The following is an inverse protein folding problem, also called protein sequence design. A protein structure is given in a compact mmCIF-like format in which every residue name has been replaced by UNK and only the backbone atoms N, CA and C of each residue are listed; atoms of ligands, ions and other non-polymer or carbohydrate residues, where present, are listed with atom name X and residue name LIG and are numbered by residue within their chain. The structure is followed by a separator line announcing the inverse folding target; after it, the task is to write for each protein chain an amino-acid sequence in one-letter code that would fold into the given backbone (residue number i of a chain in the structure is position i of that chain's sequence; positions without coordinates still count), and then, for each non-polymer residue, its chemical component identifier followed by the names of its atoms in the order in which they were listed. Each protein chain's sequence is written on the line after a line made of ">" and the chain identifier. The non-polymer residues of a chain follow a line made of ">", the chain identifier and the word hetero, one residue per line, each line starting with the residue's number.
data_IF_925336838117
#
_entry.id   IF_925336838117
#
_cell.length_a   1.000
_cell.length_b   1.000
_cell.length_c   1.000
_cell.angle_alpha   90.00
_cell.angle_beta   90.00
_cell.angle_gamma   90.00
#
_symmetry.space_group_name_H-M   'P 1'
#
loop_
_entity.id
_entity.type
_entity.pdbx_description
1 polymer ?
#
# COMPACT_ATOMS: atom_id res chain seq x y z
N UNK A 1 3.16 21.96 34.28
CA UNK A 1 2.84 20.74 34.15
C UNK A 1 4.43 19.97 33.79
N UNK A 2 5.56 19.45 34.21
CA UNK A 2 6.31 18.87 33.43
C UNK A 2 6.53 17.26 33.82
N UNK A 3 6.17 16.41 33.60
CA UNK A 3 6.54 14.92 33.75
C UNK A 3 6.90 14.28 32.87
N UNK A 4 7.76 13.83 32.85
CA UNK A 4 8.30 12.54 31.84
C UNK A 4 7.46 12.37 30.87
N UNK A 5 8.02 11.96 29.81
CA UNK A 5 7.10 11.23 28.75
C UNK A 5 7.26 9.80 28.97
N UNK A 6 6.19 8.99 29.08
CA UNK A 6 6.42 7.96 29.48
C UNK A 6 6.67 6.84 28.54
N UNK A 7 6.43 7.39 27.01
CA UNK A 7 6.15 6.79 25.67
C UNK A 7 6.32 7.80 24.78
N UNK A 8 7.22 7.60 23.40
CA UNK A 8 6.64 8.09 22.27
C UNK A 8 5.46 7.07 21.87
N UNK A 9 5.13 8.03 20.17
CA UNK A 9 4.31 7.20 19.16
C UNK A 9 5.29 6.94 17.95
N UNK A 10 5.22 5.94 17.46
CA UNK A 10 5.77 5.33 16.17
C UNK A 10 4.97 5.23 15.17
N UNK A 11 5.41 5.36 14.11
CA UNK A 11 4.89 5.18 12.63
C UNK A 11 4.49 3.91 12.68
N UNK A 12 2.49 3.65 12.00
CA UNK A 12 2.22 2.15 12.31
C UNK A 12 2.11 1.77 13.31
N UNK A 13 2.50 2.50 14.25
CA UNK A 13 2.22 1.76 15.84
C UNK A 13 0.52 1.77 15.96
N UNK A 14 -0.61 0.47 16.78
CA UNK A 14 -1.72 0.56 16.79
C UNK A 14 -1.60 1.10 18.24
N UNK A 15 -3.00 2.22 18.20
CA UNK A 15 -3.33 2.52 19.61
C UNK A 15 -4.83 2.04 19.32
N UNK A 16 -4.66 0.87 20.50
CA UNK A 16 -6.59 0.49 20.36
C UNK A 16 -6.53 0.28 18.39
N UNK A 17 -7.38 0.50 18.43
CA UNK A 17 -8.32 0.46 17.00
C UNK A 17 -7.52 1.46 15.86
N UNK A 18 -7.13 2.56 16.34
CA UNK A 18 -6.23 3.62 15.28
C UNK A 18 -4.78 2.97 15.41
N UNK A 19 -4.50 3.44 13.88
CA UNK A 19 -2.70 3.84 13.78
C UNK A 19 -2.19 4.78 13.53
N UNK A 20 -1.24 5.16 14.32
CA UNK A 20 -0.45 6.32 14.28
C UNK A 20 0.62 6.63 12.74
N UNK A 21 -0.08 7.60 12.15
CA UNK A 21 0.94 7.74 10.79
C UNK A 21 2.14 9.19 11.45
N UNK A 22 3.58 9.00 11.62
CA UNK A 22 4.06 9.80 12.06
C UNK A 22 4.29 10.67 10.62
N UNK A 23 4.54 12.39 10.95
CA UNK A 23 5.11 13.29 10.41
C UNK A 23 6.22 13.89 10.79
N UNK A 24 6.77 14.33 9.82
CA UNK A 24 7.84 15.15 9.50
C UNK A 24 8.03 16.41 9.07
N UNK A 25 9.15 17.32 9.54
CA UNK A 25 9.20 18.93 9.57
C UNK A 25 8.32 19.67 9.75
N UNK A 26 7.25 19.16 10.46
CA UNK A 26 6.09 19.61 11.02
C UNK A 26 6.24 21.01 12.17
N UNK A 27 5.91 21.79 12.40
CA UNK A 27 6.42 22.52 13.21
C UNK A 27 6.98 22.26 14.74
N UNK A 28 6.81 20.89 15.39
CA UNK A 28 7.16 20.16 16.23
C UNK A 28 7.61 18.74 16.01
N UNK A 29 8.74 18.34 16.60
CA UNK A 29 8.93 16.54 16.38
C UNK A 29 7.97 15.88 17.57
N UNK A 30 7.77 15.07 16.82
CA UNK A 30 6.27 13.82 17.36
C UNK A 30 5.12 14.02 17.02
N UNK A 31 4.71 14.52 15.79
CA UNK A 31 3.70 15.33 15.19
C UNK A 31 3.31 13.59 14.43
N UNK A 32 1.87 13.35 15.20
CA UNK A 32 1.38 12.16 14.23
C UNK A 32 -0.18 12.89 14.03
N UNK A 33 -0.73 11.75 12.68
CA UNK A 33 -1.64 11.59 12.32
C UNK A 33 -2.55 10.08 12.61
N UNK A 34 -3.53 10.34 12.68
CA UNK A 34 -4.25 9.05 13.62
C UNK A 34 -5.60 8.66 12.10
N UNK A 35 -5.03 7.33 12.09
CA UNK A 35 -6.05 6.72 10.94
C UNK A 35 -6.57 5.72 11.73
N UNK A 36 -8.11 6.37 11.71
CA UNK A 36 -8.94 5.19 11.90
C UNK A 36 -9.81 4.23 10.67
N UNK A 37 -9.13 2.94 10.31
CA UNK A 37 -9.54 2.22 9.28
C UNK A 37 -11.45 1.88 8.91
N UNK A 38 -11.52 1.59 10.23
CA UNK A 38 -13.14 1.40 10.40
C UNK A 38 -14.26 2.90 9.78
N UNK A 39 -13.46 4.00 10.03
CA UNK A 39 -14.43 5.06 9.74
C UNK A 39 -14.19 5.60 8.43
N UNK A 40 -12.86 5.36 7.88
CA UNK A 40 -12.05 5.82 6.63
C UNK A 40 -11.84 6.97 6.63
N UNK A 41 -11.62 7.31 7.75
CA UNK A 41 -11.29 8.59 8.49
C UNK A 41 -9.65 8.95 8.83
N UNK A 42 -9.09 9.95 8.75
CA UNK A 42 -7.53 10.25 9.50
C UNK A 42 -8.10 11.55 10.65
N UNK A 43 -7.53 12.16 11.64
CA UNK A 43 -7.47 13.01 12.23
C UNK A 43 -6.16 13.66 12.58
N UNK A 44 -6.29 14.70 12.38
CA UNK A 44 -4.83 15.52 11.89
C UNK A 44 -4.92 16.74 12.88
N UNK A 45 -3.81 16.95 13.56
CA UNK A 45 -3.68 18.28 14.47
C UNK A 45 -2.94 19.41 13.49
N UNK A 46 -2.47 20.14 13.73
CA UNK A 46 -2.54 21.34 13.08
C UNK A 46 -1.66 21.32 11.06
N UNK A 47 -1.12 20.13 11.79
CA UNK A 47 -0.33 19.53 10.06
C UNK A 47 -1.47 19.69 9.08
N UNK A 48 -2.63 19.83 8.77
CA UNK A 48 -3.61 20.81 7.89
C UNK A 48 -4.88 21.18 8.64
N UNK A 49 -5.04 22.36 8.08
CA UNK A 49 -5.97 23.19 8.30
C UNK A 49 -7.52 23.11 7.50
N UNK A 50 -8.52 23.15 7.71
CA UNK A 50 -9.75 23.31 7.05
C UNK A 50 -10.38 24.47 6.73
N UNK A 51 -9.41 25.07 6.30
CA UNK A 51 -9.73 27.05 5.88
C UNK A 51 -8.79 27.05 4.36
N UNK A 52 -9.75 27.79 3.23
CA UNK A 52 -11.33 27.37 3.69
C UNK A 52 -12.38 26.54 3.72
N UNK A 53 -13.90 26.31 4.11
CA UNK A 53 -13.80 25.49 4.14
C UNK A 53 -14.19 24.71 2.99
N UNK A 54 -14.39 23.23 2.81
CA UNK A 54 -14.31 22.37 1.60
C UNK A 54 -12.96 21.82 1.20
N UNK A 55 -11.62 22.47 1.51
CA UNK A 55 -10.31 22.57 1.15
C UNK A 55 -9.45 22.41 2.50
N UNK A 56 -8.51 22.04 2.60
CA UNK A 56 -7.68 22.42 3.55
C UNK A 56 -6.08 22.81 3.00
N UNK A 57 -5.69 23.22 3.89
CA UNK A 57 -3.90 23.94 3.80
C UNK A 57 -3.19 24.06 4.85
N UNK A 58 -2.01 23.54 4.89
CA UNK A 58 -0.72 23.41 5.62
C UNK A 58 -0.60 25.01 6.37
N UNK A 59 0.11 24.40 7.88
CA UNK A 59 0.45 26.09 8.18
C UNK A 59 1.29 26.68 7.30
N UNK A 60 1.27 28.05 7.50
CA UNK A 60 2.60 28.97 6.80
C UNK A 60 3.80 28.48 7.09
N UNK A 61 4.89 28.05 5.66
CA UNK A 61 6.27 27.69 5.89
C UNK A 61 7.45 28.20 6.96
N UNK A 62 6.84 29.59 6.90
CA UNK A 62 7.63 30.05 8.79
C UNK A 62 7.25 29.22 10.02
N UNK A 63 6.38 28.68 9.98
CA UNK A 63 5.81 27.57 11.06
C UNK A 63 6.49 26.71 11.05
N UNK A 64 6.68 26.18 10.17
CA UNK A 64 7.30 24.50 9.79
C UNK A 64 8.58 24.35 10.13
N UNK A 65 8.87 23.62 10.32
CA UNK A 65 10.76 23.41 10.83
C UNK A 65 11.24 22.89 9.42
N UNK A 66 10.66 21.91 8.89
CA UNK A 66 11.39 22.22 7.30
C UNK A 66 10.01 21.79 5.72
N UNK A 67 9.41 23.28 5.08
CA UNK A 67 8.08 23.12 4.89
C UNK A 67 7.94 21.82 3.61
N UNK A 68 9.52 21.82 2.85
CA UNK A 68 9.79 20.97 2.26
C UNK A 68 9.62 19.24 2.53
N UNK A 69 9.72 18.97 3.71
CA UNK A 69 9.56 17.43 4.54
C UNK A 69 8.28 16.84 4.84
N UNK A 70 7.59 18.55 5.69
CA UNK A 70 6.41 18.19 5.87
C UNK A 70 5.08 18.02 4.60
N UNK A 71 5.57 18.95 3.69
CA UNK A 71 4.52 18.53 2.68
C UNK A 71 4.83 16.70 1.94
N UNK A 72 5.81 16.54 2.23
CA UNK A 72 6.41 15.36 1.65
C UNK A 72 5.79 13.77 2.84
N UNK A 73 6.11 14.19 4.37
CA UNK A 73 5.53 13.30 4.87
C UNK A 73 4.09 13.33 4.72
N UNK A 74 3.13 14.20 4.38
CA UNK A 74 1.81 14.16 4.37
C UNK A 74 1.23 13.22 3.24
N UNK A 75 2.32 12.82 2.30
CA UNK A 75 1.75 11.84 1.41
C UNK A 75 1.39 10.30 2.09
N UNK A 76 1.93 10.22 2.89
CA UNK A 76 1.46 9.01 3.85
C UNK A 76 -0.14 8.93 4.15
N UNK A 77 -0.72 10.03 4.63
CA UNK A 77 -2.01 10.22 4.69
C UNK A 77 -2.39 10.16 3.80
N UNK A 78 -1.80 10.94 2.59
CA UNK A 78 -2.83 10.78 1.15
C UNK A 78 -3.02 9.34 0.50
N UNK A 79 -1.95 8.71 0.95
CA UNK A 79 -1.92 6.77 0.34
C UNK A 79 -2.51 6.71 1.11
N UNK A 80 -3.41 6.48 2.48
CA UNK A 80 -4.66 5.92 3.19
C UNK A 80 -5.60 6.14 1.88
N UNK A 81 -6.06 7.14 1.00
CA UNK A 81 -7.06 7.66 0.62
C UNK A 81 -8.34 7.75 1.34
N UNK A 82 -8.45 8.30 2.65
CA UNK A 82 -9.13 8.78 3.79
C UNK A 82 -10.39 9.53 2.90
N UNK A 83 -11.82 8.59 3.53
CA UNK A 83 -12.74 9.54 2.81
C UNK A 83 -13.15 10.31 3.74
N UNK A 84 -12.56 10.74 5.14
CA UNK A 84 -13.00 11.49 5.87
C UNK A 84 -11.92 12.37 6.80
N UNK A 85 -11.73 13.65 6.72
CA UNK A 85 -10.76 14.22 7.77
C UNK A 85 -11.42 14.89 8.54
N UNK A 86 -10.75 14.41 9.93
CA UNK A 86 -10.74 15.60 10.92
C UNK A 86 -9.78 16.18 11.10
N UNK A 87 -9.80 17.97 11.38
CA UNK A 87 -8.85 18.52 11.80
C UNK A 87 -8.79 19.19 12.81
N UNK A 88 -8.06 19.51 13.50
CA UNK A 88 -7.64 20.31 14.53
C UNK A 88 -8.28 21.66 14.74
N UNK A 89 -8.03 22.46 13.58
CA UNK A 89 -8.70 23.67 13.10
C UNK A 89 -9.21 23.42 12.17
N UNK A 90 -10.23 24.94 11.87
CA UNK A 90 -11.34 24.85 10.59
C UNK A 90 -11.93 23.92 10.72
N UNK A 91 -12.95 23.75 9.35
CA UNK A 91 -13.64 22.73 9.24
C UNK A 91 -13.37 21.28 8.72
N UNK A 92 -13.89 20.24 9.50
CA UNK A 92 -13.50 18.81 8.74
C UNK A 92 -13.97 18.37 7.39
N UNK A 93 -13.25 17.83 6.46
CA UNK A 93 -13.86 17.35 5.35
C UNK A 93 -14.43 15.93 5.31
N UNK A 94 -15.87 15.66 4.67
CA UNK A 94 -16.14 14.36 4.80
C UNK A 94 -16.40 13.93 3.35
N UNK A 95 -16.55 12.54 3.20
CA UNK A 95 -16.64 12.44 1.19
C UNK A 95 -15.11 12.79 0.49
N UNK A 96 -14.43 13.35 0.63
CA UNK A 96 -13.97 13.95 -0.44
C UNK A 96 -12.57 14.17 0.35
N UNK A 97 -11.83 13.91 1.39
CA UNK A 97 -10.87 14.09 1.84
C UNK A 97 -9.65 13.69 1.39
N UNK A 98 -9.45 12.73 0.53
CA UNK A 98 -7.86 12.28 -0.37
C UNK A 98 -7.88 13.08 -1.30
N UNK A 99 -8.84 13.80 -2.07
CA UNK A 99 -8.86 14.70 -3.05
C UNK A 99 -8.63 16.35 -2.29
N UNK A 100 -8.97 16.62 -0.85
CA UNK A 100 -8.62 17.81 -1.04
C UNK A 100 -7.36 17.85 -0.27
N UNK A 101 -6.76 16.54 0.07
CA UNK A 101 -5.36 16.58 0.58
C UNK A 101 -4.60 16.43 -0.93
N UNK A 102 -5.07 15.62 -1.76
CA UNK A 102 -4.31 15.84 -3.18
C UNK A 102 -3.94 17.34 -3.58
N UNK A 103 -5.48 18.24 -3.98
CA UNK A 103 -5.20 19.47 -4.34
C UNK A 103 -4.34 20.74 -3.48
N UNK A 104 -4.27 20.23 -1.85
CA UNK A 104 -3.13 20.96 -1.13
C UNK A 104 -1.83 20.36 -1.54
N UNK A 105 -1.28 19.26 -1.38
CA UNK A 105 0.03 19.00 -1.75
C UNK A 105 0.31 19.58 -2.78
N UNK A 106 -0.64 19.16 -4.38
CA UNK A 106 -0.22 19.45 -5.92
C UNK A 106 0.02 21.14 -6.26
N UNK A 107 -0.97 21.98 -5.05
CA UNK A 107 -0.82 23.42 -5.00
C UNK A 107 1.04 24.16 -4.47
N UNK A 108 2.06 22.90 -4.25
CA UNK A 108 3.12 23.39 -3.84
C UNK A 108 3.94 23.46 -5.35
N UNK A 109 4.88 24.46 -5.03
CA UNK A 109 5.48 24.43 -6.21
C UNK A 109 6.87 24.33 -6.16
N UNK A 110 7.56 24.05 -4.80
CA UNK A 110 8.90 24.42 -4.26
C UNK A 110 8.91 22.48 -3.49
N UNK A 111 8.26 22.22 -3.89
CA UNK A 111 8.59 20.32 -3.97
C UNK A 111 7.78 19.55 -5.26
N UNK A 112 8.49 18.79 -5.66
CA UNK A 112 7.64 17.78 -6.92
C UNK A 112 6.75 16.70 -5.55
N UNK A 113 5.68 16.80 -5.97
CA UNK A 113 4.62 15.66 -5.01
C UNK A 113 4.85 14.49 -5.63
N UNK A 114 4.99 14.47 -6.99
CA UNK A 114 4.99 12.73 -7.64
C UNK A 114 6.22 12.26 -8.02
N UNK A 115 7.34 12.35 -6.46
CA UNK A 115 8.69 11.82 -6.99
C UNK A 115 9.11 11.22 -5.74
N UNK A 116 9.56 10.13 -5.55
CA UNK A 116 9.88 9.69 -3.95
C UNK A 116 11.10 8.74 -4.14
N UNK A 117 12.53 9.08 -3.47
CA UNK A 117 13.58 8.16 -4.06
C UNK A 117 13.41 6.56 -3.38
N UNK A 118 13.79 5.17 -2.97
CA UNK A 118 13.79 4.43 -2.69
C UNK A 118 14.50 4.48 -0.77
N UNK A 119 15.73 5.59 -0.94
CA UNK A 119 16.12 5.68 0.47
C UNK A 119 15.20 6.45 1.20
N UNK A 120 14.11 7.35 0.56
CA UNK A 120 12.97 7.39 1.58
C UNK A 120 11.50 6.65 1.51
N UNK A 121 11.66 5.47 1.15
CA UNK A 121 10.09 4.57 1.09
C UNK A 121 10.44 3.94 2.59
N UNK A 122 9.45 3.89 3.30
CA UNK A 122 9.41 2.95 4.59
C UNK A 122 8.82 1.55 4.13
N UNK A 123 9.38 0.59 4.97
CA UNK A 123 9.39 -0.43 4.37
C UNK A 123 8.09 -1.10 5.51
N UNK A 124 7.22 -2.13 4.90
CA UNK A 124 6.00 -2.37 6.01
C UNK A 124 7.01 -3.66 6.40
N UNK A 125 6.64 -4.31 7.42
CA UNK A 125 6.88 -5.75 7.91
C UNK A 125 5.52 -6.61 7.31
N UNK A 126 5.74 -7.98 6.88
CA UNK A 126 4.27 -8.78 6.68
C UNK A 126 3.67 -9.05 7.87
N UNK A 127 2.27 -9.14 7.51
CA UNK A 127 1.48 -9.58 8.80
C UNK A 127 1.92 -10.51 9.23
N UNK A 128 1.92 -10.55 10.68
CA UNK A 128 2.35 -11.88 11.70
C UNK A 128 1.90 -13.07 11.58
N UNK A 129 1.86 -13.87 11.21
CA UNK A 129 1.50 -15.54 11.48
C UNK A 129 1.41 -16.19 9.95
N UNK A 130 2.28 -15.37 8.68
CA UNK A 130 2.49 -15.98 7.72
C UNK A 130 3.23 -17.44 7.76
N UNK A 131 3.12 -18.73 7.08
CA UNK A 131 3.50 -19.78 7.01
C UNK A 131 4.86 -19.43 6.76
N UNK A 132 5.65 -19.86 7.35
CA UNK A 132 7.73 -19.62 7.39
C UNK A 132 8.33 -19.66 6.09
N UNK A 133 8.05 -20.77 5.20
CA UNK A 133 8.27 -20.40 3.67
C UNK A 133 7.74 -18.75 2.80
N UNK A 134 6.84 -18.17 3.43
CA UNK A 134 6.46 -17.30 2.90
C UNK A 134 6.94 -16.07 3.54
N UNK A 135 7.28 -14.49 3.02
CA UNK A 135 7.71 -13.48 3.24
C UNK A 135 8.27 -12.26 2.23
N UNK A 136 8.43 -11.06 3.18
CA UNK A 136 8.92 -9.82 2.18
C UNK A 136 9.06 -8.50 2.87
N UNK A 137 9.07 -8.14 2.76
CA UNK A 137 8.81 -6.39 2.98
C UNK A 137 8.16 -5.76 1.92
N UNK A 138 7.14 -4.98 1.89
CA UNK A 138 6.93 -3.84 0.70
C UNK A 138 6.87 -2.28 1.11
N UNK A 139 6.99 -1.85 0.06
CA UNK A 139 6.65 -0.35 0.09
C UNK A 139 5.67 0.11 -0.99
N UNK A 140 4.69 0.76 -0.64
CA UNK A 140 4.05 1.51 -1.49
C UNK A 140 4.67 2.79 -2.38
N UNK A 141 4.34 2.74 -3.23
CA UNK A 141 4.88 3.80 -3.71
C UNK A 141 3.80 4.51 -5.14
N UNK A 142 2.87 4.30 -5.17
CA UNK A 142 2.17 4.47 -6.34
C UNK A 142 1.18 5.14 -5.29
N UNK A 143 0.47 5.69 -4.91
CA UNK A 143 0.22 6.42 -3.83
C UNK A 143 0.49 7.31 -3.47
N UNK A 144 1.88 7.13 -2.87
CA UNK A 144 2.89 8.47 -2.31
C UNK A 144 3.09 9.41 -3.45
N UNK A 145 2.84 9.20 -4.53
CA UNK A 145 3.45 9.93 -5.91
C UNK A 145 2.03 10.26 -6.53
N UNK A 146 0.86 10.05 -5.99
CA UNK A 146 -0.34 10.25 -6.46
C UNK A 146 -0.91 9.03 -7.71
N UNK A 147 -0.18 8.41 -7.84
CA UNK A 147 -0.84 7.12 -9.36
C UNK A 147 -2.10 6.85 -8.46
N UNK A 148 -2.95 7.08 -9.79
CA UNK A 148 -4.38 6.15 -9.62
C UNK A 148 -4.65 5.32 -10.34
N UNK A 149 -4.19 5.36 -11.97
CA UNK A 149 -4.88 3.39 -12.29
C UNK A 149 -3.67 2.68 -12.45
N UNK A 150 -2.51 2.78 -11.79
CA UNK A 150 -1.38 1.95 -11.96
C UNK A 150 -1.07 1.84 -10.56
N UNK A 151 -1.05 0.60 -9.67
CA UNK A 151 -0.64 0.22 -8.58
C UNK A 151 1.43 -0.03 -8.29
N UNK A 152 1.68 0.47 -8.31
CA UNK A 152 3.29 0.64 -8.06
C UNK A 152 4.14 0.17 -6.39
N UNK A 153 4.53 -1.02 -6.23
CA UNK A 153 5.07 -1.65 -5.25
C UNK A 153 6.14 -2.22 -5.29
N UNK A 154 7.11 -1.78 -4.30
CA UNK A 154 8.58 -2.11 -3.71
C UNK A 154 7.91 -3.75 -3.05
N UNK A 155 8.65 -5.02 -3.39
CA UNK A 155 9.15 -5.73 -2.41
C UNK A 155 10.52 -6.55 -2.33
N UNK A 156 10.71 -6.54 -1.61
CA UNK A 156 11.89 -7.09 -0.84
C UNK A 156 11.95 -8.60 -0.25
N UNK A 157 12.55 -9.30 -1.25
CA UNK A 157 12.12 -10.70 -0.78
C UNK A 157 13.84 -11.63 -0.28
N UNK A 158 13.40 -11.83 1.43
CA UNK A 158 14.85 -12.09 1.78
C UNK A 158 15.40 -13.67 1.22
N UNK A 159 16.06 -14.05 1.29
CA UNK A 159 16.95 -15.25 0.97
C UNK A 159 16.06 -16.32 1.76
N UNK A 160 15.45 -17.54 0.89
CA UNK A 160 14.72 -18.99 0.96
C UNK A 160 13.42 -18.73 1.17
N UNK A 161 13.01 -17.50 0.71
CA UNK A 161 11.80 -16.67 0.69
C UNK A 161 10.92 -16.68 -0.37
N UNK A 162 9.48 -17.37 -0.26
CA UNK A 162 8.49 -17.21 -1.79
C UNK A 162 7.62 -15.95 -1.35
N UNK A 163 7.30 -15.21 -2.21
CA UNK A 163 6.78 -13.75 -1.59
C UNK A 163 5.20 -14.02 -1.58
N UNK A 164 4.64 -14.95 -2.84
CA UNK A 164 2.92 -15.15 -2.43
C UNK A 164 2.59 -17.03 -2.75
N UNK A 165 1.85 -17.62 -2.73
CA UNK A 165 1.27 -18.90 -3.43
C UNK A 165 1.20 -18.75 -4.86
N UNK A 166 1.66 -19.63 -5.53
CA UNK A 166 1.23 -19.54 -7.07
C UNK A 166 -0.10 -18.77 -7.49
N UNK A 167 -0.29 -17.95 -7.99
CA UNK A 167 -1.67 -17.16 -8.29
C UNK A 167 -1.54 -16.86 -10.00
N UNK A 168 -2.52 -16.43 -10.63
CA UNK A 168 -3.03 -15.36 -11.72
C UNK A 168 -4.22 -14.75 -11.89
N UNK A 169 -4.21 -13.29 -11.99
CA UNK A 169 -5.34 -12.30 -12.00
C UNK A 169 -5.99 -12.98 -13.28
N UNK A 170 -7.34 -12.89 -13.20
CA UNK A 170 -8.58 -12.33 -13.85
C UNK A 170 -8.89 -11.20 -15.01
N UNK A 171 -8.83 -10.19 -14.19
CA UNK A 171 -9.06 -9.04 -14.83
C UNK A 171 -7.67 -8.02 -15.42
N UNK A 172 -6.97 -8.47 -13.96
CA UNK A 172 -5.56 -7.17 -14.07
C UNK A 172 -4.33 -7.85 -14.83
N UNK A 173 -3.75 -7.00 -15.22
CA UNK A 173 -2.47 -7.47 -15.43
C UNK A 173 -1.31 -7.06 -14.38
N UNK A 174 0.01 -7.73 -14.16
CA UNK A 174 0.71 -7.38 -13.23
C UNK A 174 2.32 -7.65 -14.34
N UNK A 175 3.03 -6.80 -14.01
CA UNK A 175 4.28 -6.42 -14.36
C UNK A 175 5.77 -6.71 -13.15
N UNK A 176 6.70 -7.40 -12.83
CA UNK A 176 7.96 -7.75 -12.61
C UNK A 176 8.68 -6.81 -12.90
N UNK A 177 9.39 -5.80 -12.50
CA UNK A 177 11.14 -5.80 -12.94
C UNK A 177 11.38 -5.84 -11.36
N UNK A 178 12.79 -6.99 -12.11
CA UNK A 178 14.07 -7.18 -11.20
C UNK A 178 14.86 -5.99 -10.63
N UNK A 179 14.86 -5.31 -9.89
CA UNK A 179 15.76 -3.98 -9.10
C UNK A 179 16.87 -4.57 -8.97
N UNK A 180 16.97 -5.75 -8.17
CA UNK A 180 18.27 -5.75 -7.87
C UNK A 180 18.24 -7.51 -7.15
N UNK A 181 19.03 -8.43 -7.51
CA UNK A 181 19.56 -9.65 -6.84
C UNK A 181 19.03 -10.42 -7.97
N UNK A 182 18.74 -11.81 -7.47
CA UNK A 182 18.56 -13.08 -8.20
C UNK A 182 17.07 -13.71 -8.06
N UNK A 183 15.96 -14.34 -8.30
CA UNK A 183 15.36 -15.18 -8.13
C UNK A 183 14.74 -16.41 -9.07
N UNK A 184 14.37 -17.48 -8.42
CA UNK A 184 13.57 -18.36 -9.54
C UNK A 184 12.02 -17.62 -9.45
N UNK A 185 11.63 -17.85 -10.62
CA UNK A 185 10.30 -17.83 -10.92
C UNK A 185 9.34 -19.11 -11.68
N UNK A 186 8.71 -19.58 -10.51
CA UNK A 186 7.66 -20.51 -11.30
C UNK A 186 6.72 -20.08 -12.25
N UNK A 187 6.07 -20.92 -13.24
CA UNK A 187 5.04 -20.68 -13.99
C UNK A 187 4.50 -21.84 -14.36
N UNK A 188 3.66 -21.60 -15.26
CA UNK A 188 2.48 -22.84 -15.73
C UNK A 188 3.71 -23.57 -16.69
N UNK A 189 4.90 -22.72 -16.93
CA UNK A 189 5.58 -23.54 -18.29
C UNK A 189 6.66 -24.24 -17.61
N UNK A 190 7.33 -23.91 -16.30
CA UNK A 190 8.56 -24.54 -15.74
C UNK A 190 8.79 -23.27 -14.19
N UNK A 191 9.89 -23.49 -14.14
CA UNK A 191 10.81 -22.42 -12.99
C UNK A 191 12.39 -21.91 -13.89
N UNK A 192 11.94 -20.61 -13.96
CA UNK A 192 12.93 -19.72 -15.02
C UNK A 192 13.96 -19.03 -13.70
N UNK A 193 15.42 -18.79 -14.16
CA UNK A 193 15.80 -17.81 -13.04
C UNK A 193 15.85 -16.66 -13.53
N UNK A 194 15.42 -15.75 -12.83
CA UNK A 194 15.47 -14.64 -13.12
C UNK A 194 16.68 -13.74 -12.31
N UNK A 195 16.80 -12.35 -12.67
CA UNK A 195 18.02 -11.53 -12.46
C UNK A 195 17.53 -9.54 -12.50
N UNK A 196 18.73 -9.15 -12.19
CA UNK A 196 18.26 -7.85 -12.05
C UNK A 196 18.29 -7.54 -13.59
N UNK A 197 17.80 -6.55 -13.93
CA UNK A 197 17.37 -6.30 -15.31
C UNK A 197 16.06 -6.68 -15.80
N UNK A 198 15.93 -7.75 -16.07
CA UNK A 198 14.47 -8.39 -16.02
C UNK A 198 13.10 -7.96 -16.08
N UNK A 199 12.50 -7.44 -16.94
CA UNK A 199 10.92 -7.06 -17.35
C UNK A 199 10.16 -8.60 -17.14
N UNK A 200 9.42 -8.32 -16.56
CA UNK A 200 8.88 -9.93 -16.36
C UNK A 200 7.12 -9.38 -16.56
N UNK A 201 5.99 -9.85 -17.49
CA UNK A 201 5.11 -9.43 -17.60
C UNK A 201 3.73 -10.73 -17.21
N UNK A 202 2.58 -10.64 -16.73
CA UNK A 202 1.89 -11.69 -16.34
C UNK A 202 0.53 -10.90 -17.15
N UNK A 203 -0.02 -11.87 -18.21
CA UNK A 203 -1.33 -11.38 -18.82
C UNK A 203 -2.26 -12.01 -17.96
N UNK A 204 -3.35 -11.57 -17.86
CA UNK A 204 -4.62 -12.32 -17.62
C UNK A 204 -4.79 -13.56 -17.96
N UNK A 205 -5.71 -13.91 -17.03
CA UNK A 205 -5.51 -15.95 -17.25
C UNK A 205 -4.36 -16.75 -16.75
N UNK A 206 -5.29 -18.36 -16.63
CA UNK A 206 -3.98 -18.96 -16.84
C UNK A 206 -2.73 -18.92 -17.28
N UNK A 207 -2.33 -18.03 -18.41
CA UNK A 207 -0.74 -18.19 -18.49
C UNK A 207 -0.09 -17.51 -17.48
N UNK A 208 -0.68 -16.46 -17.15
CA UNK A 208 0.19 -15.46 -16.38
C UNK A 208 -0.02 -15.98 -14.86
N UNK A 209 0.15 -17.24 -14.58
CA UNK A 209 -0.13 -17.81 -13.37
C UNK A 209 1.56 -17.75 -13.29
N UNK A 210 2.51 -17.35 -12.26
CA UNK A 210 3.66 -16.70 -11.47
C UNK A 210 3.83 -16.59 -10.07
N UNK A 211 4.72 -17.47 -9.67
CA UNK A 211 5.53 -17.43 -7.88
C UNK A 211 6.67 -17.11 -8.04
N UNK A 212 7.27 -16.33 -7.44
CA UNK A 212 8.63 -15.61 -7.41
C UNK A 212 8.98 -16.01 -6.02
N UNK A 213 10.10 -16.97 -6.09
CA UNK A 213 10.79 -17.36 -4.45
C UNK A 213 12.44 -16.90 -5.00
N UNK A 214 13.00 -16.52 -3.95
CA UNK A 214 14.39 -15.95 -3.36
C UNK A 214 15.06 -17.48 -2.76
N UNK A 215 15.76 -18.64 -4.04
CA UNK A 215 16.73 -19.09 -3.30
C UNK A 215 18.27 -18.63 -3.54
N UNK A 216 18.22 -17.80 -3.64
CA UNK A 216 19.72 -17.66 -3.39
C UNK A 216 20.43 -17.25 -1.34
N UNK A 217 21.48 -16.58 -1.41
CA UNK A 217 21.67 -16.22 -0.21
C UNK A 217 21.53 -14.68 -0.12
N UNK A 218 21.33 -13.94 -0.72
CA UNK A 218 21.25 -12.60 -0.70
C UNK A 218 19.67 -12.16 -0.69
N UNK A 219 19.30 -11.27 -0.35
CA UNK A 219 18.07 -10.71 -0.88
C UNK A 219 17.67 -10.03 -2.23
N UNK A 220 16.39 -9.80 -2.89
CA UNK A 220 16.09 -9.93 -4.26
C UNK A 220 15.21 -8.55 -3.72
N UNK A 221 14.99 -7.51 -5.02
CA UNK A 221 13.97 -6.24 -4.65
C UNK A 221 14.01 -6.20 -6.19
N UNK A 222 12.12 -6.49 -6.04
CA UNK A 222 11.15 -6.24 -7.38
C UNK A 222 10.69 -5.59 -7.36
N UNK A 223 10.08 -4.60 -8.12
CA UNK A 223 9.09 -3.64 -8.57
C UNK A 223 8.07 -4.40 -9.08
N UNK A 224 6.81 -4.16 -8.86
CA UNK A 224 5.71 -4.91 -8.99
C UNK A 224 4.78 -3.75 -9.51
N UNK A 225 4.23 -3.80 -10.77
CA UNK A 225 3.39 -3.04 -11.10
C UNK A 225 2.46 -4.41 -11.45
N UNK A 226 0.81 -3.18 -11.35
CA UNK A 226 -0.37 -4.38 -11.54
C UNK A 226 -1.55 -2.85 -12.09
N UNK A 227 -2.93 -3.21 -12.02
CA UNK A 227 -3.65 -2.56 -12.56
C UNK A 227 -4.56 -2.08 -10.86
N UNK A 228 -4.79 -1.14 -10.89
CA UNK A 228 -5.19 -0.37 -9.77
C UNK A 228 -6.96 0.04 -9.93
N UNK A 229 -7.78 -0.60 -11.20
CA UNK A 229 -8.78 -0.26 -11.58
C UNK A 229 -9.86 -0.49 -10.58
N UNK A 230 -10.98 0.27 -10.84
CA UNK A 230 -11.79 0.27 -9.61
C UNK A 230 -12.84 -1.25 -9.96
N UNK A 231 -12.87 -1.82 -10.98
CA UNK A 231 -13.87 -2.70 -11.51
C UNK A 231 -13.45 -4.30 -10.95
N UNK A 232 -12.52 -4.07 -9.65
CA UNK A 232 -12.04 -5.32 -8.91
C UNK A 232 -11.34 -6.77 -9.94
N UNK A 233 -10.98 -7.39 -9.01
CA UNK A 233 -10.09 -8.69 -9.92
C UNK A 233 -10.35 -10.09 -8.94
N UNK A 234 -10.54 -11.32 -9.49
CA UNK A 234 -10.47 -12.45 -9.65
C UNK A 234 -8.99 -13.13 -9.51
N UNK A 235 -9.03 -13.38 -8.61
CA UNK A 235 -7.29 -14.27 -8.36
C UNK A 235 -7.04 -15.33 -8.19
N UNK A 236 -6.81 -16.63 -8.80
CA UNK A 236 -6.97 -17.70 -8.79
C UNK A 236 -5.61 -18.38 -8.01
N UNK A 237 -5.82 -19.06 -7.22
CA UNK A 237 -4.27 -19.86 -6.41
C UNK A 237 -4.65 -21.18 -6.36
N UNK A 238 -4.01 -22.10 -7.87
CA UNK A 238 -4.08 -23.61 -8.76
C UNK A 238 -3.74 -24.41 -7.20
N UNK A 239 -2.40 -24.21 -7.05
CA UNK A 239 -2.12 -25.11 -5.58
C UNK A 239 -3.09 -25.68 -4.56
N UNK A 240 -3.23 -24.49 -4.28
CA UNK A 240 -4.31 -24.39 -2.70
C UNK A 240 -6.11 -24.65 -3.28
N UNK A 241 -5.80 -24.52 -4.42
CA UNK A 241 -7.38 -24.69 -4.88
C UNK A 241 -8.30 -23.43 -4.11
N UNK A 242 -7.89 -22.25 -4.42
CA UNK A 242 -8.19 -21.38 -3.91
C UNK A 242 -9.15 -20.21 -4.98
N UNK A 243 -10.01 -18.84 -4.97
CA UNK A 243 -10.22 -17.73 -5.44
C UNK A 243 -10.48 -17.10 -5.03
N UNK A 244 -9.97 -15.73 -4.63
CA UNK A 244 -9.94 -14.44 -3.91
C UNK A 244 -10.79 -13.46 -5.06
N UNK A 245 -12.11 -12.97 -4.74
CA UNK A 245 -12.76 -12.30 -5.12
C UNK A 245 -12.22 -10.73 -4.65
N UNK A 246 -11.82 -10.03 -5.08
CA UNK A 246 -11.23 -8.54 -4.98
C UNK A 246 -12.49 -7.84 -3.91
N UNK A 247 -11.78 -7.25 -2.71
CA UNK A 247 -13.35 -6.71 -1.79
C UNK A 247 -14.25 -7.92 -1.28
N UNK A 248 -14.10 -9.14 -1.51
CA UNK A 248 -15.11 -10.66 -1.06
C UNK A 248 -13.69 -11.15 -0.51
N UNK A 249 -14.70 -12.05 -0.67
CA UNK A 249 -14.46 -13.39 0.10
C UNK A 249 -13.03 -14.68 0.02
N UNK A 250 -12.24 -15.01 -0.09
CA UNK A 250 -11.38 -16.13 -0.14
C UNK A 250 -12.52 -17.54 -0.52
N UNK A 251 -12.39 -18.59 -1.26
CA UNK A 251 -13.25 -19.51 -1.56
C UNK A 251 -12.20 -20.84 -2.02
N UNK A 252 -13.28 -22.14 -1.89
CA UNK A 252 -12.95 -22.73 -2.33
C UNK A 252 -13.01 -23.06 -3.78
N UNK A 253 -12.07 -23.57 -5.02
CA UNK A 253 -12.42 -23.61 -6.23
C UNK A 253 -13.48 -25.01 -6.73
N UNK A 254 -13.56 -25.54 -5.31
CA UNK A 254 -13.84 -27.10 -5.62
C UNK A 254 -14.71 -27.78 -4.14
N UNK A 255 -15.57 -27.73 -4.22
CA UNK A 255 -15.95 -28.94 -5.77
C UNK A 255 -16.65 -27.46 -6.65
N UNK A 256 -16.82 -28.30 -7.84
CA UNK A 256 -17.65 -27.34 -8.98
C UNK A 256 -19.04 -27.84 -8.49
N UNK A 257 -19.78 -27.03 -8.36
CA UNK A 257 -21.18 -27.46 -7.85
C UNK A 257 -22.41 -27.09 -8.76
N UNK A 258 -23.11 -28.02 -9.38
CA UNK A 258 -24.33 -27.62 -9.97
C UNK A 258 -24.89 -27.22 -10.14
N UNK A 259 -25.38 -25.87 -10.85
CA UNK A 259 -26.09 -24.84 -10.90
C UNK A 259 -27.78 -25.37 -9.89
N UNK A 260 -27.77 -26.22 -9.71
CA UNK A 260 -29.30 -27.13 -9.07
C UNK A 260 -28.60 -27.26 -7.68
N UNK A 261 -27.22 -27.45 -7.24
CA UNK A 261 -26.99 -28.30 -6.04
C UNK A 261 -27.57 -27.36 -4.49
N UNK A 262 -28.22 -28.18 -4.00
CA UNK A 262 -28.64 -27.65 -2.78
C UNK A 262 -29.96 -27.01 -2.88
N UNK A 263 -30.83 -26.97 -4.14
CA UNK A 263 -32.05 -26.46 -4.05
C UNK A 263 -32.86 -27.06 -4.77
N UNK A 264 -34.01 -27.44 -3.24
CA UNK A 264 -34.97 -28.63 -3.48
C UNK A 264 -35.74 -28.41 -4.92
N UNK A 265 -36.03 -30.01 -5.41
CA UNK A 265 -37.02 -30.01 -6.57
C UNK A 265 -38.52 -30.04 -5.44
N UNK A 266 -39.32 -28.72 -6.69
CA UNK A 266 -41.02 -28.71 -6.44
C UNK A 266 -41.50 -30.21 -5.66
#
# INVERSE_FOLDING_TARGET
>A
LSGPVDRELHDGEPVGRVRVIALEGMKSPGEVALHVPDAQAVIVGDALLGDPPGAVRMLPDEKLRDPARAALSLRSVWALQPRNLLVGDGACIFGNAAEAIAACLESRRDVYVNRINLDDLRWEEPPHGEPGRFGGTTAEIGRLIGARALGYRLVRLPAGKTWVPLHWHREDEELYFMVDGEATLRTTRGEYAVRRGDFIAFPTGPLGAHQLRNDGEQPCTILMLGDNAAGGDVCHYPDSRKVLISGGPMLRSEPVLDYYDGEPGS
#
